data_IF_724768499380
#
_entry.id   IF_724768499380
#
_cell.length_a   1.000
_cell.length_b   1.000
_cell.length_c   1.000
_cell.angle_alpha   90.00
_cell.angle_beta   90.00
_cell.angle_gamma   90.00
#
_symmetry.space_group_name_H-M   'P 1'
#
loop_
_entity.id
_entity.type
_entity.pdbx_description
1 polymer ?
#
# COMPACT_ATOMS: atom_id res chain seq x y z
N UNK A 1 -40.72 3.28 43.12
CA UNK A 1 -40.98 3.15 41.53
C UNK A 1 -39.92 3.00 40.85
N UNK A 2 -39.53 1.36 40.86
CA UNK A 2 -39.02 1.08 39.55
C UNK A 2 -39.38 1.14 38.22
N UNK A 3 -39.11 1.92 37.58
CA UNK A 3 -39.33 2.35 36.29
C UNK A 3 -38.62 1.27 35.37
N UNK A 4 -38.93 0.13 35.18
CA UNK A 4 -38.98 -1.11 34.66
C UNK A 4 -38.29 -0.77 33.42
N UNK A 5 -36.97 -1.41 33.02
CA UNK A 5 -35.64 -1.51 31.89
C UNK A 5 -36.38 -1.53 30.43
N UNK A 6 -37.88 -2.24 30.26
CA UNK A 6 -38.44 -2.20 29.40
C UNK A 6 -38.98 -1.03 28.77
N UNK A 7 -39.55 0.11 29.64
CA UNK A 7 -40.43 1.27 29.21
C UNK A 7 -39.33 2.47 28.75
N UNK A 8 -38.31 2.61 29.36
CA UNK A 8 -36.97 3.03 28.90
C UNK A 8 -36.28 3.24 27.13
N UNK A 9 -36.25 1.33 26.87
CA UNK A 9 -35.83 1.15 25.28
C UNK A 9 -37.05 1.74 24.19
N UNK A 10 -38.40 1.61 25.15
CA UNK A 10 -39.39 1.82 24.49
C UNK A 10 -39.44 3.24 24.15
N UNK A 11 -39.22 3.87 25.03
CA UNK A 11 -39.13 5.71 24.57
C UNK A 11 -37.88 6.21 23.82
N UNK A 12 -36.90 5.12 23.74
CA UNK A 12 -35.72 4.96 22.62
C UNK A 12 -36.30 5.18 21.69
N UNK A 13 -37.13 3.70 21.22
CA UNK A 13 -37.58 3.15 19.92
C UNK A 13 -38.39 4.39 19.34
N UNK A 14 -38.93 4.89 20.32
CA UNK A 14 -39.76 5.97 19.72
C UNK A 14 -39.72 7.20 19.13
N UNK A 15 -38.55 7.47 19.55
CA UNK A 15 -37.95 8.73 19.30
C UNK A 15 -37.10 8.63 18.44
N UNK A 16 -36.72 7.77 18.08
CA UNK A 16 -35.70 7.06 16.94
C UNK A 16 -36.88 7.42 15.45
N UNK A 17 -38.32 6.41 16.06
CA UNK A 17 -39.24 6.61 14.80
C UNK A 17 -39.06 7.53 13.43
N UNK A 18 -39.77 8.46 14.20
CA UNK A 18 -39.65 9.84 13.09
C UNK A 18 -38.29 10.35 12.12
N UNK A 19 -37.34 9.65 12.95
CA UNK A 19 -35.52 10.06 12.41
C UNK A 19 -35.78 8.94 11.39
N UNK A 20 -36.23 8.04 11.99
CA UNK A 20 -35.76 6.71 10.38
C UNK A 20 -37.55 7.40 9.17
N UNK A 21 -37.81 7.57 9.73
CA UNK A 21 -39.59 7.77 8.97
C UNK A 21 -38.95 9.01 7.79
N UNK A 22 -38.06 10.03 8.75
CA UNK A 22 -37.66 11.16 7.49
C UNK A 22 -36.42 10.56 6.87
N UNK A 23 -35.63 9.87 7.01
CA UNK A 23 -34.35 8.95 6.30
C UNK A 23 -35.15 8.42 5.20
N UNK A 24 -36.62 7.57 5.41
CA UNK A 24 -36.92 7.04 4.61
C UNK A 24 -38.04 7.66 3.37
N UNK A 25 -38.41 8.71 4.30
CA UNK A 25 -38.89 9.83 2.84
C UNK A 25 -38.01 10.48 1.92
N UNK A 26 -36.66 10.46 2.72
CA UNK A 26 -35.64 11.62 1.72
C UNK A 26 -35.41 10.14 0.84
N UNK A 27 -35.15 9.63 0.46
CA UNK A 27 -34.90 8.19 -0.44
C UNK A 27 -36.22 8.19 -1.53
N UNK A 28 -35.55 9.27 -2.68
CA UNK A 28 -36.33 9.57 -4.36
C UNK A 28 -35.77 8.17 -4.55
N UNK A 29 -36.88 7.75 -4.97
CA UNK A 29 -36.55 6.11 -5.75
C UNK A 29 -36.14 6.36 -6.99
N UNK A 30 -36.01 7.51 -7.88
CA UNK A 30 -35.56 7.68 -8.99
C UNK A 30 -33.75 8.38 -9.23
N UNK A 31 -33.31 8.07 -7.67
CA UNK A 31 -31.84 8.60 -7.41
C UNK A 31 -31.04 7.47 -6.72
N UNK A 32 -31.80 6.30 -6.30
CA UNK A 32 -31.22 4.73 -5.62
C UNK A 32 -30.43 4.13 -6.50
N UNK A 33 -29.18 3.98 -5.93
CA UNK A 33 -27.85 3.74 -6.55
C UNK A 33 -28.38 2.28 -6.74
N UNK A 34 -27.92 1.57 -7.88
CA UNK A 34 -28.01 0.44 -8.21
C UNK A 34 -27.04 -0.64 -7.54
N UNK A 35 -27.53 -1.67 -6.42
CA UNK A 35 -26.62 -2.54 -5.52
C UNK A 35 -26.85 -3.47 -6.07
N UNK A 36 -26.05 -3.64 -7.61
CA UNK A 36 -26.09 -4.97 -8.31
C UNK A 36 -25.27 -5.69 -6.88
N UNK A 37 -26.89 -7.09 -7.09
CA UNK A 37 -26.21 -8.40 -6.44
C UNK A 37 -26.24 -8.22 -4.69
N UNK A 38 -26.88 -7.28 -4.58
CA UNK A 38 -26.70 -6.86 -2.72
C UNK A 38 -27.98 -6.29 -2.41
N UNK A 39 -28.37 -7.29 -1.00
CA UNK A 39 -29.75 -6.81 -0.16
C UNK A 39 -29.74 -5.22 0.40
N UNK A 40 -30.34 -4.37 -0.59
CA UNK A 40 -30.81 -2.84 0.18
C UNK A 40 -31.32 -2.92 1.76
N UNK A 41 -31.33 -2.45 2.51
CA UNK A 41 -31.98 -2.48 3.94
C UNK A 41 -32.56 -1.08 4.31
N UNK A 42 -33.98 -0.39 4.82
CA UNK A 42 -34.57 0.41 4.60
C UNK A 42 -34.01 1.58 5.25
N UNK A 43 -33.34 0.98 6.27
CA UNK A 43 -32.58 1.87 7.48
C UNK A 43 -31.14 1.97 7.40
N UNK A 44 -30.32 0.37 7.29
CA UNK A 44 -29.17 0.45 7.25
C UNK A 44 -28.26 0.04 5.99
N UNK A 45 -28.75 0.19 4.68
CA UNK A 45 -28.82 0.39 3.50
C UNK A 45 -27.90 -1.47 3.21
N UNK A 46 -26.76 -1.06 2.79
CA UNK A 46 -25.88 -2.77 2.42
C UNK A 46 -25.06 -2.48 3.51
N UNK A 47 -25.03 -1.72 5.06
CA UNK A 47 -24.12 -2.14 5.93
C UNK A 47 -23.99 -3.94 6.85
N UNK A 48 -25.08 -4.29 6.84
CA UNK A 48 -25.28 -5.92 7.02
C UNK A 48 -24.16 -6.87 6.25
N UNK A 49 -23.99 -6.74 4.61
CA UNK A 49 -23.02 -7.52 4.04
C UNK A 49 -21.93 -7.15 4.49
N UNK A 50 -21.42 -5.83 4.37
CA UNK A 50 -19.91 -5.36 4.87
C UNK A 50 -19.59 -5.60 6.60
N UNK A 51 -20.61 -5.75 7.07
CA UNK A 51 -20.06 -5.86 8.34
C UNK A 51 -20.29 -7.56 9.08
N UNK A 52 -20.68 -8.26 7.61
CA UNK A 52 -20.68 -9.58 7.82
C UNK A 52 -19.06 -10.64 7.08
N UNK A 53 -18.64 -9.46 5.89
CA UNK A 53 -17.60 -9.75 5.33
C UNK A 53 -16.24 -8.86 5.99
N UNK A 54 -16.39 -8.60 7.17
CA UNK A 54 -15.26 -7.23 7.18
C UNK A 54 -13.61 -7.91 7.09
N UNK A 55 -13.84 -9.43 7.54
CA UNK A 55 -12.73 -10.00 7.95
C UNK A 55 -12.02 -10.40 5.91
N UNK A 56 -12.56 -10.31 5.28
CA UNK A 56 -12.69 -10.65 3.52
C UNK A 56 -13.00 -9.39 2.83
N UNK A 57 -12.85 -8.27 3.37
CA UNK A 57 -13.68 -7.22 2.49
C UNK A 57 -13.28 -6.90 0.96
N UNK A 58 -12.08 -7.21 1.00
CA UNK A 58 -11.63 -7.09 -0.71
C UNK A 58 -11.74 -8.32 -1.76
N UNK A 59 -12.23 -9.36 -1.08
CA UNK A 59 -11.90 -10.33 -1.57
C UNK A 59 -13.64 -10.52 -1.98
N UNK A 60 -14.30 -10.00 -0.99
CA UNK A 60 -15.88 -9.80 -0.93
C UNK A 60 -16.44 -8.38 -2.16
N UNK A 61 -15.74 -7.76 -2.23
CA UNK A 61 -15.83 -6.67 -3.24
C UNK A 61 -15.53 -6.81 -4.27
N UNK A 62 -14.15 -7.12 -4.70
CA UNK A 62 -13.82 -7.94 -6.15
C UNK A 62 -15.12 -8.94 -6.86
N UNK A 63 -15.23 -10.00 -5.83
CA UNK A 63 -16.81 -10.79 -6.03
C UNK A 63 -17.90 -9.95 -6.72
N UNK A 64 -18.24 -8.70 -5.93
CA UNK A 64 -19.48 -8.44 -6.42
C UNK A 64 -19.05 -7.53 -7.79
N UNK A 65 -17.70 -6.93 -7.93
CA UNK A 65 -17.26 -6.38 -9.06
C UNK A 65 -17.38 -7.28 -9.86
N UNK A 66 -17.01 -7.86 -10.12
CA UNK A 66 -16.82 -8.92 -11.45
C UNK A 66 -18.48 -9.88 -11.55
N UNK A 67 -19.57 -9.67 -11.01
CA UNK A 67 -20.66 -9.56 -11.12
C UNK A 67 -21.56 -8.28 -11.77
N UNK A 68 -21.10 -7.57 -11.64
CA UNK A 68 -21.33 -5.72 -11.77
C UNK A 68 -20.95 -5.65 -13.23
N UNK A 69 -22.33 -5.74 -14.27
CA UNK A 69 -22.35 -6.00 -15.66
C UNK A 69 -21.01 -4.18 -16.03
N UNK A 70 -21.22 -3.05 -15.12
CA UNK A 70 -20.42 -1.88 -15.15
C UNK A 70 -19.20 -1.95 -14.22
N UNK A 71 -19.18 -3.07 -13.52
CA UNK A 71 -17.46 -3.13 -12.82
C UNK A 71 -17.89 -2.30 -11.65
N UNK A 72 -19.02 -1.40 -11.46
CA UNK A 72 -19.44 -0.19 -10.87
C UNK A 72 -20.58 -0.26 -9.64
N UNK A 73 -20.13 -0.61 -8.23
CA UNK A 73 -21.25 -0.48 -7.28
C UNK A 73 -21.61 0.82 -6.64
N UNK A 74 -22.70 1.45 -6.47
CA UNK A 74 -22.71 2.40 -5.89
C UNK A 74 -23.71 1.98 -4.61
N UNK A 75 -23.51 2.52 -3.33
CA UNK A 75 -24.03 2.13 -2.39
C UNK A 75 -24.37 3.64 -1.60
N UNK A 76 -25.60 3.70 -1.17
CA UNK A 76 -26.05 5.12 -0.28
C UNK A 76 -25.80 4.29 1.30
N UNK A 77 -24.48 4.17 1.72
CA UNK A 77 -24.87 4.15 3.32
C UNK A 77 -24.95 5.49 3.66
N UNK A 78 -25.24 5.58 5.23
CA UNK A 78 -25.59 6.43 6.16
C UNK A 78 -24.27 6.43 7.20
N UNK A 79 -23.32 5.61 6.98
CA UNK A 79 -22.55 5.22 7.79
C UNK A 79 -21.78 4.31 7.26
N UNK A 80 -20.17 4.83 7.50
CA UNK A 80 -18.90 4.77 6.94
C UNK A 80 -18.76 3.22 7.08
N UNK A 81 -18.59 2.54 6.38
CA UNK A 81 -18.60 0.91 6.48
C UNK A 81 -17.67 0.76 7.41
N UNK A 82 -17.36 0.01 8.94
CA UNK A 82 -16.60 0.34 9.70
C UNK A 82 -15.87 -1.38 9.60
N UNK A 83 -14.65 -0.54 8.63
CA UNK A 83 -13.63 -1.64 8.21
C UNK A 83 -12.24 -1.93 9.29
N UNK A 84 -12.75 -2.74 10.16
CA UNK A 84 -12.01 -3.51 11.28
C UNK A 84 -10.56 -3.45 11.11
N UNK A 85 -9.38 -2.89 10.87
CA UNK A 85 -8.26 -2.58 11.14
C UNK A 85 -7.35 -2.68 12.43
N UNK A 86 -6.99 -3.72 12.64
CA UNK A 86 -6.08 -3.45 14.20
C UNK A 86 -4.58 -4.72 13.84
N UNK A 87 -3.90 -4.24 13.58
CA UNK A 87 -2.44 -5.25 13.61
C UNK A 87 -0.91 -4.05 14.18
N UNK A 88 -0.46 -4.68 14.56
CA UNK A 88 0.90 -4.11 15.02
C UNK A 88 1.76 -4.90 13.72
N UNK A 89 2.68 -4.07 12.53
CA UNK A 89 3.10 -4.63 11.93
C UNK A 89 4.50 -5.61 12.05
N UNK A 90 4.44 -6.04 13.44
CA UNK A 90 5.92 -6.50 13.71
C UNK A 90 7.43 -6.67 13.21
N UNK A 91 7.46 -5.04 13.03
CA UNK A 91 8.44 -4.52 12.29
C UNK A 91 9.93 -5.32 12.81
N UNK A 92 10.76 -6.11 12.06
CA UNK A 92 12.15 -6.42 12.95
C UNK A 92 12.63 -5.45 13.58
N UNK A 93 12.36 -4.80 14.53
CA UNK A 93 13.43 -4.20 15.95
C UNK A 93 13.08 -4.95 16.78
N UNK A 94 14.04 -6.38 16.37
CA UNK A 94 15.09 -6.73 17.41
C UNK A 94 15.56 -5.64 18.71
N UNK A 95 15.62 -5.56 19.56
CA UNK A 95 16.32 -4.79 20.94
C UNK A 95 17.76 -4.40 20.54
N UNK A 96 18.21 -5.25 19.33
CA UNK A 96 19.84 -4.94 19.20
C UNK A 96 20.26 -4.28 17.49
N UNK A 97 19.22 -3.91 17.13
CA UNK A 97 19.44 -3.49 15.62
C UNK A 97 18.96 -2.17 15.31
N UNK A 98 18.19 -1.45 15.93
CA UNK A 98 17.26 -0.26 15.37
C UNK A 98 17.81 0.11 16.73
N UNK A 99 17.57 1.69 16.67
CA UNK A 99 18.23 2.72 17.85
C UNK A 99 16.79 2.36 18.26
N UNK A 100 16.74 2.80 19.77
CA UNK A 100 15.38 2.93 20.72
C UNK A 100 14.18 3.69 20.35
N UNK A 101 15.17 5.23 20.14
CA UNK A 101 14.42 6.66 19.55
C UNK A 101 13.46 5.94 17.56
N UNK A 102 14.22 5.13 17.08
CA UNK A 102 13.40 4.32 15.82
C UNK A 102 12.23 3.80 16.42
N UNK A 103 12.57 2.70 16.84
CA UNK A 103 11.37 1.94 17.23
C UNK A 103 10.26 3.20 17.88
N UNK A 104 10.71 3.95 18.65
CA UNK A 104 9.70 4.90 19.45
C UNK A 104 8.90 5.74 18.27
N UNK A 105 9.64 6.40 17.15
CA UNK A 105 9.29 6.92 16.34
C UNK A 105 8.23 5.80 15.15
N UNK A 106 8.26 5.02 15.20
CA UNK A 106 7.64 4.20 13.78
C UNK A 106 5.93 3.55 15.33
N UNK A 107 6.41 3.51 16.31
CA UNK A 107 4.99 3.14 16.88
C UNK A 107 4.24 4.42 16.70
N UNK A 108 4.45 5.55 17.46
CA UNK A 108 4.22 6.54 17.03
C UNK A 108 3.77 7.08 16.31
N UNK A 109 4.40 6.77 14.85
CA UNK A 109 3.85 7.18 13.52
C UNK A 109 2.43 6.80 13.33
N UNK A 110 2.72 5.35 13.43
CA UNK A 110 1.48 4.16 13.98
C UNK A 110 0.19 4.22 14.11
N UNK A 111 0.08 5.22 15.24
CA UNK A 111 -0.54 5.42 16.26
C UNK A 111 -1.47 6.83 15.65
N UNK A 112 -0.69 7.72 14.94
CA UNK A 112 -0.66 8.76 14.32
C UNK A 112 -2.05 8.59 12.29
N UNK A 113 -1.46 7.05 12.09
CA UNK A 113 -1.96 6.77 10.98
C UNK A 113 -3.18 6.30 11.15
N UNK A 114 -3.37 5.58 12.49
CA UNK A 114 -4.93 4.60 13.05
C UNK A 114 -5.63 5.74 13.22
N UNK A 115 -5.51 7.07 14.03
CA UNK A 115 -6.26 8.02 14.34
C UNK A 115 -6.55 8.90 13.16
N UNK A 116 -6.05 8.80 12.17
CA UNK A 116 -6.36 9.59 10.96
C UNK A 116 -7.21 8.65 10.21
N UNK A 117 -6.97 6.96 10.45
CA UNK A 117 -8.04 6.22 9.64
C UNK A 117 -9.67 6.80 10.61
N UNK A 118 -9.33 6.14 11.81
CA UNK A 118 -10.59 6.33 12.93
C UNK A 118 -11.45 7.66 12.68
N UNK A 119 -10.85 8.69 11.99
CA UNK A 119 -11.58 10.11 11.75
C UNK A 119 -12.15 10.12 10.41
N UNK A 120 -11.57 9.36 9.10
CA UNK A 120 -11.75 8.87 8.03
C UNK A 120 -13.27 7.67 8.09
N UNK A 121 -13.13 6.96 8.92
CA UNK A 121 -14.22 6.25 9.26
C UNK A 121 -15.07 6.24 10.34
N UNK A 122 -15.17 7.25 11.17
CA UNK A 122 -16.06 7.51 11.80
C UNK A 122 -17.99 7.99 11.49
N UNK A 123 -18.64 7.35 11.50
CA UNK A 123 -19.82 8.02 11.12
C UNK A 123 -20.14 9.57 11.21
N UNK A 124 -19.98 10.31 12.56
CA UNK A 124 -20.19 11.39 12.72
C UNK A 124 -18.82 12.04 12.66
N UNK A 125 -18.35 12.94 11.19
CA UNK A 125 -17.83 13.58 10.76
C UNK A 125 -17.32 14.76 12.05
N UNK A 126 -18.19 15.17 12.62
CA UNK A 126 -18.00 16.33 13.58
C UNK A 126 -17.03 15.50 15.15
N UNK A 127 -17.31 14.09 15.40
CA UNK A 127 -17.25 13.23 16.44
C UNK A 127 -15.54 13.48 16.90
N UNK A 128 -14.57 13.58 16.04
CA UNK A 128 -13.32 14.04 15.91
C UNK A 128 -13.05 15.13 16.66
N UNK A 129 -13.85 16.15 15.90
CA UNK A 129 -13.08 17.43 16.87
C UNK A 129 -14.55 17.45 17.90
N UNK A 130 -15.28 16.76 18.61
CA UNK A 130 -15.20 16.72 19.83
C UNK A 130 -14.65 16.58 20.70
N UNK A 131 -14.12 15.05 20.10
CA UNK A 131 -12.79 14.21 21.09
C UNK A 131 -11.34 14.91 21.22
N UNK A 132 -11.22 15.84 19.99
CA UNK A 132 -9.92 16.76 20.13
C UNK A 132 -10.39 17.67 21.02
N UNK A 133 -11.24 18.33 21.14
CA UNK A 133 -11.51 19.26 21.84
C UNK A 133 -11.60 18.74 23.48
N UNK A 134 -11.98 17.49 23.98
CA UNK A 134 -12.58 17.31 25.31
C UNK A 134 -11.01 16.25 25.64
N UNK A 135 -9.73 16.67 25.00
CA UNK A 135 -8.72 15.79 24.80
C UNK A 135 -9.00 14.31 24.59
N UNK A 136 -9.46 13.31 24.08
CA UNK A 136 -10.52 12.39 24.54
C UNK A 136 -9.30 11.29 23.23
N UNK A 137 -9.21 9.86 23.74
CA UNK A 137 -9.02 8.82 22.91
C UNK A 137 -9.74 8.80 21.55
N UNK A 138 -8.98 8.82 20.20
CA UNK A 138 -7.99 8.47 19.99
C UNK A 138 -6.84 10.24 19.79
N UNK A 139 -7.58 11.06 20.07
CA UNK A 139 -7.13 12.44 19.54
C UNK A 139 -5.82 13.35 20.34
N UNK A 140 -5.93 12.64 21.45
CA UNK A 140 -4.83 13.06 22.45
C UNK A 140 -3.58 12.11 22.01
N UNK A 141 -3.58 10.89 21.86
CA UNK A 141 -2.38 10.52 21.60
C UNK A 141 -1.95 10.49 19.49
N UNK A 142 -2.55 11.34 19.12
CA UNK A 142 -2.47 12.02 17.52
C UNK A 142 -1.44 12.91 17.97
N UNK A 143 -1.86 14.31 18.83
CA UNK A 143 -1.69 15.44 19.56
C UNK A 143 0.36 14.91 20.08
N UNK A 144 -0.08 13.77 21.12
CA UNK A 144 1.21 13.38 21.32
C UNK A 144 2.05 13.16 20.14
N UNK A 145 1.65 12.22 19.43
CA UNK A 145 2.38 11.79 18.02
C UNK A 145 2.79 12.79 17.86
N UNK A 146 2.34 13.98 17.04
CA UNK A 146 2.80 14.96 16.23
C UNK A 146 3.43 15.64 16.49
N UNK A 147 3.93 15.51 17.93
CA UNK A 147 5.14 16.31 18.72
C UNK A 147 6.26 15.39 18.73
N UNK A 148 6.39 14.02 18.38
CA UNK A 148 7.16 13.30 18.31
C UNK A 148 8.08 13.01 16.75
N UNK A 149 7.00 13.63 15.50
CA UNK A 149 7.12 13.11 14.43
C UNK A 149 7.39 14.59 13.65
N UNK A 150 6.85 16.04 14.28
CA UNK A 150 7.34 16.90 13.95
C UNK A 150 8.94 17.21 14.43
N UNK A 151 9.10 16.73 15.89
CA UNK A 151 10.34 17.12 16.63
C UNK A 151 11.53 15.96 15.83
N UNK A 152 11.13 15.13 15.21
CA UNK A 152 12.01 14.35 14.30
C UNK A 152 12.44 14.46 12.71
N UNK A 153 11.38 15.55 12.31
CA UNK A 153 11.54 16.46 10.76
C UNK A 153 12.22 17.28 11.61
N UNK A 154 12.00 18.01 12.36
CA UNK A 154 12.61 19.75 12.55
C UNK A 154 14.22 19.18 12.65
N UNK A 155 13.87 18.25 13.77
CA UNK A 155 15.91 17.43 13.72
C UNK A 155 16.67 17.59 12.60
N UNK A 156 15.87 16.55 11.92
CA UNK A 156 16.52 16.29 10.12
C UNK A 156 16.86 17.56 9.31
N UNK A 157 15.66 18.38 9.28
CA UNK A 157 15.89 19.56 8.76
C UNK A 157 17.08 20.93 9.27
N UNK A 158 17.10 20.79 10.75
CA UNK A 158 18.31 21.67 11.17
C UNK A 158 19.05 20.72 11.18
N UNK A 159 19.59 19.42 11.25
CA UNK A 159 21.10 18.85 10.64
C UNK A 159 21.43 19.17 9.25
N UNK A 160 20.46 19.38 8.61
CA UNK A 160 21.29 19.44 7.29
C UNK A 160 21.31 21.04 6.80
N UNK A 161 20.70 22.09 7.69
CA UNK A 161 20.98 23.22 7.64
C UNK A 161 22.28 23.76 8.24
N UNK A 162 22.60 23.15 9.22
CA UNK A 162 23.89 23.01 9.12
C UNK A 162 25.11 22.78 8.98
N UNK A 163 24.83 22.23 7.79
CA UNK A 163 26.20 21.41 7.12
C UNK A 163 26.24 22.14 6.34
N UNK A 164 25.91 23.66 5.59
CA UNK A 164 26.12 25.46 5.21
C UNK A 164 25.75 24.66 3.98
N UNK A 165 26.14 25.10 2.97
CA UNK A 165 25.83 25.42 1.76
C UNK A 165 26.53 24.44 0.57
N UNK A 166 28.21 24.33 1.19
CA UNK A 166 28.95 23.46 0.73
C UNK A 166 28.94 22.09 1.30
N UNK A 167 28.42 21.94 2.21
CA UNK A 167 28.14 20.48 2.65
C UNK A 167 26.48 19.64 2.42
N UNK A 168 25.43 20.64 1.77
CA UNK A 168 24.52 20.65 0.95
C UNK A 168 24.68 20.15 0.12
N UNK A 169 25.64 20.82 -1.27
CA UNK A 169 25.76 21.02 -2.86
C UNK A 169 26.54 19.28 -2.80
N UNK A 170 27.27 18.89 -1.46
CA UNK A 170 27.89 17.62 -1.36
C UNK A 170 27.26 16.35 -0.61
N UNK A 171 25.92 16.64 -0.51
CA UNK A 171 24.64 15.78 0.02
C UNK A 171 24.05 15.31 -1.22
N UNK A 172 23.89 14.26 -1.92
CA UNK A 172 22.98 13.99 -3.13
C UNK A 172 21.80 14.13 -2.74
N UNK A 173 21.22 13.53 -1.44
CA UNK A 173 20.26 13.27 -0.93
C UNK A 173 18.88 14.54 -1.22
N UNK A 174 17.99 14.23 -1.46
CA UNK A 174 16.65 15.03 -1.81
C UNK A 174 16.45 16.21 -0.96
N UNK A 175 16.43 16.13 0.27
CA UNK A 175 16.17 17.07 1.09
C UNK A 175 17.13 18.22 1.53
N UNK A 176 18.54 17.91 1.28
CA UNK A 176 19.51 18.61 1.16
C UNK A 176 18.90 19.44 -0.22
N UNK A 177 18.52 19.03 -1.18
CA UNK A 177 18.45 19.67 -2.40
C UNK A 177 17.35 20.66 -2.36
N UNK A 178 16.11 20.72 -1.73
CA UNK A 178 14.85 20.85 -1.28
C UNK A 178 15.37 22.09 -0.51
N UNK A 179 16.35 22.30 0.93
CA UNK A 179 16.77 22.99 1.89
C UNK A 179 17.92 24.23 1.01
N UNK A 180 18.68 23.99 0.26
CA UNK A 180 19.54 24.29 -0.56
C UNK A 180 19.21 25.28 -1.22
N UNK A 181 17.42 24.99 -2.06
CA UNK A 181 16.83 26.04 -2.51
C UNK A 181 16.86 27.17 -1.99
N UNK A 182 16.54 27.73 -1.07
CA UNK A 182 15.93 28.98 0.50
C UNK A 182 14.52 29.30 0.12
N UNK A 183 13.72 29.00 -1.04
CA UNK A 183 12.55 29.14 -1.27
C UNK A 183 11.49 28.51 -0.01
N UNK A 184 12.03 27.19 0.73
CA UNK A 184 10.97 26.73 1.62
C UNK A 184 11.15 27.29 3.24
N UNK A 185 10.31 27.41 4.07
CA UNK A 185 9.98 27.72 5.26
C UNK A 185 10.67 26.06 6.35
N UNK A 186 10.67 25.89 6.96
CA UNK A 186 10.95 25.16 8.02
C UNK A 186 9.78 23.97 8.01
N UNK A 187 8.63 24.85 7.74
CA UNK A 187 7.33 23.81 7.93
C UNK A 187 7.15 23.37 6.75
N UNK A 188 7.24 23.99 5.86
CA UNK A 188 7.51 23.38 4.31
C UNK A 188 8.15 22.09 4.52
N UNK A 189 9.70 22.14 4.74
CA UNK A 189 10.36 20.85 4.49
C UNK A 189 10.24 20.08 5.80
N UNK A 190 9.28 20.62 7.09
CA UNK A 190 9.16 19.46 7.82
C UNK A 190 8.08 18.69 7.21
N UNK A 191 6.69 19.33 6.76
CA UNK A 191 6.04 18.70 5.95
C UNK A 191 6.48 17.67 4.73
N UNK A 192 6.81 18.06 3.84
CA UNK A 192 7.55 17.47 2.59
C UNK A 192 8.33 16.09 3.20
N UNK A 193 9.05 16.18 4.15
CA UNK A 193 9.75 15.29 4.95
C UNK A 193 8.64 13.87 5.68
N UNK A 194 7.52 14.31 6.30
CA UNK A 194 6.70 13.23 6.91
C UNK A 194 5.66 12.60 5.65
N UNK A 195 5.37 13.92 4.40
CA UNK A 195 5.39 13.25 3.10
C UNK A 195 5.91 11.61 2.63
N UNK A 196 7.50 12.02 2.54
CA UNK A 196 8.03 11.33 2.02
C UNK A 196 8.60 10.06 2.40
N UNK A 197 7.64 10.20 4.06
CA UNK A 197 8.09 8.86 5.19
C UNK A 197 7.08 8.06 4.55
N UNK A 198 5.66 8.78 4.76
CA UNK A 198 4.69 8.39 4.81
C UNK A 198 4.09 7.56 3.78
N UNK A 199 4.72 7.98 2.21
CA UNK A 199 4.31 7.71 0.99
C UNK A 199 5.46 6.64 0.26
N UNK A 200 6.67 6.40 1.42
CA UNK A 200 7.78 6.42 0.76
C UNK A 200 8.16 4.67 1.72
N UNK A 201 7.35 4.61 2.65
CA UNK A 201 8.28 3.21 3.69
C UNK A 201 6.96 2.18 3.57
N UNK A 202 6.30 2.40 4.27
CA UNK A 202 4.78 2.04 4.35
C UNK A 202 4.42 1.02 3.24
N UNK A 203 4.70 1.51 1.95
CA UNK A 203 4.17 1.01 0.29
C UNK A 203 5.23 0.34 0.36
N UNK A 204 6.24 0.80 0.08
CA UNK A 204 7.22 -0.37 -0.22
C UNK A 204 7.46 -1.55 0.50
N UNK A 205 7.56 -1.52 1.94
CA UNK A 205 7.39 -2.62 2.92
C UNK A 205 6.22 -3.39 2.63
N UNK A 206 5.09 -2.79 2.03
CA UNK A 206 3.89 -3.99 1.76
C UNK A 206 4.16 -4.74 0.47
N UNK A 207 4.41 -3.78 -0.78
CA UNK A 207 4.85 -4.47 -1.78
C UNK A 207 5.96 -5.66 -2.02
N UNK A 208 7.17 -5.28 -1.14
CA UNK A 208 8.12 -6.29 -0.46
C UNK A 208 7.72 -7.51 -0.38
N UNK A 209 6.84 -7.14 0.92
CA UNK A 209 6.55 -8.65 1.38
C UNK A 209 5.23 -9.29 0.57
N UNK A 210 4.26 -8.86 -0.23
CA UNK A 210 3.70 -9.69 -1.12
C UNK A 210 4.53 -9.92 -2.03
N UNK A 211 5.66 -9.26 -2.42
CA UNK A 211 6.16 -10.09 -3.85
C UNK A 211 7.64 -11.55 -3.46
N UNK A 212 8.04 -11.41 -1.65
CA UNK A 212 8.58 -12.41 -1.73
C UNK A 212 7.51 -13.43 -0.97
N UNK A 213 6.27 -13.83 -0.69
CA UNK A 213 5.43 -14.04 -0.77
C UNK A 213 4.81 -15.09 -1.54
N UNK A 214 4.44 -14.37 -2.83
CA UNK A 214 4.15 -14.70 -4.59
C UNK A 214 5.83 -15.80 -4.83
N UNK A 215 6.83 -15.07 -4.85
CA UNK A 215 8.28 -15.51 -4.97
C UNK A 215 8.39 -16.87 -4.14
N UNK A 216 8.09 -17.04 -3.19
CA UNK A 216 8.05 -18.72 -2.38
C UNK A 216 7.51 -19.80 -2.87
N UNK A 217 6.64 -19.42 -3.87
CA UNK A 217 4.96 -20.31 -4.49
C UNK A 217 6.21 -20.40 -5.83
N UNK A 218 6.71 -19.76 -6.77
CA UNK A 218 7.22 -19.87 -7.68
C UNK A 218 8.85 -19.66 -7.85
N UNK A 219 9.42 -20.93 -7.52
CA UNK A 219 10.87 -20.99 -7.83
C UNK A 219 11.76 -20.89 -9.77
N UNK A 220 10.85 -21.03 -10.44
CA UNK A 220 10.81 -20.96 -11.81
C UNK A 220 11.00 -19.39 -12.08
N UNK A 221 10.04 -18.24 -11.41
CA UNK A 221 10.26 -17.10 -11.05
C UNK A 221 11.67 -16.79 -10.33
N UNK A 222 11.80 -17.31 -9.92
CA UNK A 222 13.08 -16.96 -8.60
C UNK A 222 14.28 -17.21 -9.27
N UNK A 223 14.22 -18.79 -10.27
CA UNK A 223 15.80 -18.90 -11.20
C UNK A 223 15.57 -17.76 -11.74
N UNK A 224 14.68 -17.41 -12.58
CA UNK A 224 14.83 -16.07 -13.93
C UNK A 224 15.17 -15.12 -13.07
N UNK A 225 15.10 -14.50 -11.97
CA UNK A 225 15.30 -13.37 -11.31
C UNK A 225 16.94 -13.55 -11.39
N UNK A 226 17.23 -14.61 -10.51
CA UNK A 226 18.62 -15.04 -10.04
C UNK A 226 19.56 -15.35 -11.47
N UNK A 227 19.25 -15.88 -12.38
CA UNK A 227 20.33 -15.90 -13.23
C UNK A 227 19.85 -14.51 -14.12
N UNK A 228 19.08 -13.72 -14.24
CA UNK A 228 19.47 -12.03 -14.58
C UNK A 228 20.65 -11.53 -13.41
N UNK A 229 19.96 -11.31 -12.13
CA UNK A 229 21.04 -10.63 -11.22
C UNK A 229 22.24 -11.18 -11.98
N UNK A 230 23.03 -12.53 -12.01
CA UNK A 230 24.22 -12.95 -12.07
C UNK A 230 24.54 -12.40 -13.69
N UNK A 231 23.65 -12.15 -14.85
CA UNK A 231 24.38 -12.00 -15.83
C UNK A 231 24.63 -10.72 -15.99
N UNK A 232 23.88 -9.27 -14.84
CA UNK A 232 24.17 -7.85 -15.00
C UNK A 232 25.04 -8.08 -13.99
N UNK A 233 25.99 -8.61 -13.16
CA UNK A 233 27.34 -8.70 -12.22
C UNK A 233 28.42 -8.79 -13.63
N UNK A 234 28.00 -10.33 -14.18
CA UNK A 234 29.35 -10.67 -15.13
C UNK A 234 29.58 -9.51 -16.01
N UNK A 235 28.46 -8.66 -16.44
CA UNK A 235 28.51 -7.84 -17.85
C UNK A 235 29.15 -6.50 -16.95
N UNK A 236 28.90 -6.02 -15.17
CA UNK A 236 29.54 -5.27 -14.84
C UNK A 236 30.97 -5.37 -14.06
N UNK A 237 31.36 -6.61 -14.46
CA UNK A 237 32.48 -7.01 -14.17
C UNK A 237 32.90 -6.67 -12.53
N UNK A 238 31.42 -6.64 -11.44
CA UNK A 238 31.48 -6.57 -10.16
C UNK A 238 31.35 -7.51 -9.49
N UNK A 239 31.63 -7.82 -8.15
CA UNK A 239 31.61 -8.32 -7.00
C UNK A 239 30.54 -8.93 -6.42
N UNK A 240 30.05 -9.73 -5.73
CA UNK A 240 28.96 -10.41 -5.21
C UNK A 240 28.52 -9.38 -3.84
N UNK A 241 29.72 -8.46 -3.33
CA UNK A 241 29.99 -7.61 -2.27
C UNK A 241 29.56 -6.71 -2.58
N UNK A 242 29.80 -5.88 -3.77
CA UNK A 242 29.51 -4.62 -4.21
C UNK A 242 28.39 -4.20 -4.57
N UNK A 243 27.51 -2.86 -4.14
CA UNK A 243 26.21 -2.40 -4.11
C UNK A 243 25.45 -2.14 -5.44
N UNK A 244 24.36 -2.60 -5.86
CA UNK A 244 24.19 -2.38 -7.57
C UNK A 244 24.34 -0.78 -7.85
N UNK A 245 24.49 -0.22 -8.95
CA UNK A 245 24.33 0.50 -9.32
C UNK A 245 23.31 0.66 -10.65
N UNK A 246 22.83 2.38 -10.45
CA UNK A 246 21.40 2.35 -11.40
C UNK A 246 21.58 1.80 -12.44
N UNK A 247 22.48 2.07 -13.57
CA UNK A 247 22.58 0.74 -14.63
C UNK A 247 22.46 -0.04 -14.77
N UNK A 248 23.46 -0.97 -13.53
CA UNK A 248 22.76 -2.45 -13.81
C UNK A 248 21.41 -2.73 -12.91
N UNK A 249 20.71 -1.56 -11.77
CA UNK A 249 19.59 -2.27 -11.74
C UNK A 249 18.67 -1.94 -13.21
N UNK A 250 19.17 -0.72 -13.62
CA UNK A 250 18.18 -0.78 -15.33
C UNK A 250 17.95 -1.58 -15.80
N UNK A 251 18.89 -2.38 -16.10
CA UNK A 251 19.42 -4.09 -16.55
C UNK A 251 18.39 -4.97 -16.52
N UNK A 252 18.05 -4.78 -15.13
CA UNK A 252 17.08 -5.92 -14.19
C UNK A 252 16.20 -5.99 -15.01
N UNK A 253 15.63 -6.38 -15.95
CA UNK A 253 14.16 -6.01 -16.63
C UNK A 253 13.33 -7.25 -16.25
N UNK A 254 13.50 -8.39 -16.01
CA UNK A 254 12.31 -9.70 -15.70
C UNK A 254 12.12 -9.16 -13.99
N UNK A 255 12.98 -9.09 -13.30
CA UNK A 255 12.95 -8.04 -11.86
C UNK A 255 12.07 -7.16 -11.94
N UNK A 256 12.23 -5.91 -13.24
CA UNK A 256 11.18 -5.05 -13.25
C UNK A 256 9.23 -5.26 -13.17
N UNK A 257 9.70 -6.55 -13.86
CA UNK A 257 8.46 -6.92 -14.57
C UNK A 257 7.80 -8.47 -13.46
N UNK A 258 8.71 -8.40 -12.65
CA UNK A 258 8.02 -9.56 -11.67
C UNK A 258 7.35 -8.94 -10.41
N UNK A 259 7.98 -7.57 -9.53
CA UNK A 259 7.79 -6.50 -9.14
C UNK A 259 6.61 -5.86 -9.31
N UNK A 260 6.43 -5.22 -11.12
CA UNK A 260 4.83 -4.98 -11.42
C UNK A 260 4.19 -5.72 -11.62
N UNK A 261 4.19 -6.90 -11.72
CA UNK A 261 3.14 -8.08 -11.93
C UNK A 261 2.59 -8.77 -10.22
N UNK A 262 3.36 -8.31 -8.97
CA UNK A 262 3.13 -8.57 -7.46
C UNK A 262 2.50 -7.37 -7.29
N UNK A 263 2.65 -6.48 -7.31
CA UNK A 263 1.59 -5.24 -6.80
C UNK A 263 0.68 -5.20 -7.59
N UNK A 264 0.45 -5.74 -8.50
CA UNK A 264 -0.84 -5.84 -9.72
C UNK A 264 -1.48 -6.64 -8.75
N UNK A 265 -1.27 -8.14 -8.46
CA UNK A 265 -1.93 -8.47 -7.58
C UNK A 265 -2.53 -8.31 -6.22
N UNK A 266 -1.38 -7.57 -5.70
CA UNK A 266 -1.19 -7.34 -4.40
C UNK A 266 -0.73 -5.32 -3.98
N UNK A 267 -1.73 -4.80 -4.82
CA UNK A 267 -1.46 -3.44 -4.90
C UNK A 267 -0.74 -2.50 -3.47
N UNK A 268 0.52 -2.15 -2.81
CA UNK A 268 -0.05 -1.74 -1.60
C UNK A 268 -0.75 -0.76 -1.33
N UNK A 269 -1.55 0.37 -2.16
CA UNK A 269 -3.11 0.86 -1.99
C UNK A 269 -4.15 0.11 -2.36
N UNK A 270 -4.47 -0.60 -1.84
CA UNK A 270 -5.82 -1.40 -3.09
C UNK A 270 -7.39 -0.52 -3.09
N UNK A 271 -7.58 0.23 -2.33
CA UNK A 271 -8.51 1.17 -3.00
C UNK A 271 -8.00 2.81 -2.44
N UNK A 272 -8.29 3.67 -3.41
CA UNK A 272 -7.96 4.87 -3.35
C UNK A 272 -9.54 5.42 -3.52
N UNK A 273 -9.72 7.00 -2.74
CA UNK A 273 -11.27 7.65 -2.84
C UNK A 273 -11.59 8.73 -3.22
N UNK A 274 -11.99 9.49 -4.13
CA UNK A 274 -11.90 11.01 -4.31
C UNK A 274 -13.00 11.07 -3.67
N UNK A 275 -13.43 12.69 -3.97
CA UNK A 275 -14.31 13.49 -3.65
C UNK A 275 -14.88 14.23 -4.70
N UNK A 276 -16.08 13.89 -4.68
CA UNK A 276 -16.62 14.80 -6.06
C UNK A 276 -17.31 16.27 -5.66
N UNK A 277 -16.59 17.16 -6.28
CA UNK A 277 -16.58 18.34 -5.85
C UNK A 277 -18.03 19.05 -7.08
N UNK A 278 -18.45 18.95 -7.77
CA UNK A 278 -19.77 19.27 -8.29
C UNK A 278 -20.25 17.63 -8.68
N UNK A 279 -21.92 17.82 -9.07
CA UNK A 279 -22.28 16.78 -9.84
C UNK A 279 -22.09 16.46 -10.91
N UNK A 280 -21.73 14.92 -11.43
CA UNK A 280 -21.09 14.44 -12.54
C UNK A 280 -21.50 13.67 -13.15
N UNK A 281 -21.33 12.60 -14.43
CA UNK A 281 -21.84 11.69 -14.82
C UNK A 281 -20.54 10.72 -14.93
N UNK A 282 -20.29 9.49 -15.00
CA UNK A 282 -19.39 8.86 -15.77
C UNK A 282 -19.62 8.25 -17.11
N UNK A 283 -18.70 7.84 -17.57
CA UNK A 283 -18.70 7.34 -18.77
C UNK A 283 -20.25 6.81 -19.35
N UNK A 284 -20.19 5.67 -18.24
CA UNK A 284 -20.89 4.64 -18.75
C UNK A 284 -22.76 5.42 -18.07
N UNK A 285 -23.19 6.82 -18.24
CA UNK A 285 -23.96 7.87 -17.53
C UNK A 285 -24.30 7.20 -16.10
N UNK A 286 -23.86 6.95 -15.50
CA UNK A 286 -23.94 6.84 -13.89
C UNK A 286 -23.72 8.09 -13.06
N UNK A 287 -25.19 8.59 -12.77
CA UNK A 287 -24.87 10.15 -11.60
C UNK A 287 -23.94 9.75 -10.40
N UNK A 288 -23.26 10.79 -10.40
CA UNK A 288 -22.57 11.19 -9.28
C UNK A 288 -22.44 12.43 -8.61
N UNK A 289 -23.73 12.81 -7.49
CA UNK A 289 -23.39 13.32 -6.78
C UNK A 289 -21.97 14.51 -6.15
N UNK A 290 -22.45 15.89 -6.36
CA UNK A 290 -21.30 16.84 -5.28
C UNK A 290 -21.62 16.00 -3.75
N UNK A 291 -20.10 15.94 -3.26
CA UNK A 291 -19.71 15.37 -2.16
C UNK A 291 -19.90 13.77 -2.06
N UNK A 292 -20.43 13.00 -2.93
CA UNK A 292 -19.94 11.91 -2.99
C UNK A 292 -18.66 10.90 -2.96
N UNK A 293 -18.14 10.12 -2.02
CA UNK A 293 -17.21 9.48 -2.72
C UNK A 293 -16.97 8.37 -3.76
N UNK A 294 -16.14 8.54 -4.51
CA UNK A 294 -15.98 7.64 -5.73
C UNK A 294 -14.66 6.94 -5.29
N UNK A 295 -14.91 5.34 -5.13
CA UNK A 295 -13.76 4.97 -4.88
C UNK A 295 -13.22 3.77 -6.23
N UNK A 296 -11.83 3.46 -6.66
CA UNK A 296 -11.53 2.43 -7.33
C UNK A 296 -10.31 1.74 -6.42
N UNK A 297 -11.06 0.09 -7.02
CA UNK A 297 -10.40 -0.40 -6.13
C UNK A 297 -9.69 -1.59 -7.14
N UNK A 298 -8.08 -0.86 -6.92
CA UNK A 298 -6.90 -1.28 -7.68
C UNK A 298 -6.89 -3.26 -7.44
N UNK A 299 -6.54 -3.90 -6.35
CA UNK A 299 -7.22 -4.70 -6.01
C UNK A 299 -8.04 -6.05 -6.67
N UNK A 300 -9.12 -5.35 -7.03
CA UNK A 300 -10.16 -5.78 -7.55
C UNK A 300 -9.88 -5.63 -9.25
N UNK A 301 -9.55 -4.63 -9.44
CA UNK A 301 -9.12 -4.20 -11.13
C UNK A 301 -8.37 -5.28 -11.45
N UNK A 302 -8.00 -5.55 -10.34
CA UNK A 302 -6.42 -6.65 -11.32
C UNK A 302 -6.81 -7.75 -11.24
N UNK A 303 -8.16 -8.21 -10.73
CA UNK A 303 -8.72 -9.78 -10.85
C UNK A 303 -9.80 -10.02 -12.06
N UNK A 304 -9.67 -8.72 -12.90
CA UNK A 304 -11.31 -9.01 -14.25
C UNK A 304 -10.91 -8.84 -15.36
N UNK A 305 -11.36 -10.11 -15.26
CA UNK A 305 -11.19 -11.25 -16.58
C UNK A 305 -11.39 -9.77 -17.74
N UNK A 306 -11.88 -9.03 -17.81
CA UNK A 306 -12.30 -8.42 -19.05
C UNK A 306 -10.91 -7.22 -19.32
N UNK A 307 -10.44 -6.82 -18.25
CA UNK A 307 -8.85 -6.13 -17.88
C UNK A 307 -8.09 -7.02 -18.08
N UNK A 308 -7.75 -8.65 -17.80
CA UNK A 308 -6.62 -8.47 -17.72
C UNK A 308 -6.40 -10.03 -18.61
N UNK A 309 -7.78 -10.66 -18.71
CA UNK A 309 -7.68 -11.52 -19.60
C UNK A 309 -7.73 -13.40 -18.58
N UNK A 310 -8.22 -14.26 -19.05
CA UNK A 310 -8.53 -15.38 -18.04
C UNK A 310 -7.83 -15.70 -17.12
N UNK A 311 -5.98 -15.01 -16.98
CA UNK A 311 -5.05 -15.71 -16.40
C UNK A 311 -5.14 -14.09 -15.77
N UNK A 312 -5.83 -13.23 -15.18
CA UNK A 312 -5.89 -12.51 -14.18
C UNK A 312 -5.51 -12.42 -12.61
N UNK A 313 -5.56 -13.91 -12.21
CA UNK A 313 -5.40 -14.47 -11.00
C UNK A 313 -4.02 -14.85 -10.97
N UNK A 314 -3.29 -15.28 -12.18
CA UNK A 314 -2.17 -16.11 -11.91
C UNK A 314 -0.97 -14.71 -11.96
N UNK A 315 0.04 -14.94 -11.26
CA UNK A 315 1.38 -14.33 -11.22
C UNK A 315 2.03 -14.75 -12.29
N UNK A 316 2.30 -13.55 -13.68
CA UNK A 316 2.71 -14.25 -14.90
C UNK A 316 3.85 -12.90 -14.81
N UNK A 317 4.99 -12.81 -14.50
CA UNK A 317 5.77 -11.65 -15.04
C UNK A 317 6.06 -11.30 -16.12
N UNK A 318 5.95 -12.61 -17.08
CA UNK A 318 6.15 -12.58 -18.64
C UNK A 318 4.96 -11.65 -19.48
N UNK A 319 4.22 -11.48 -18.57
CA UNK A 319 3.17 -10.13 -19.67
C UNK A 319 3.63 -9.06 -19.84
N UNK A 320 4.71 -8.50 -18.78
CA UNK A 320 5.10 -7.65 -18.57
C UNK A 320 6.49 -6.92 -19.49
N UNK A 321 6.39 -7.62 -20.98
CA UNK A 321 7.80 -8.05 -21.21
C UNK A 321 7.43 -8.24 -22.79
N UNK A 322 7.97 -7.39 -23.61
CA UNK A 322 7.80 -7.75 -25.35
C UNK A 322 8.45 -9.00 -25.61
N UNK A 323 8.49 -9.71 -26.70
CA UNK A 323 9.35 -10.49 -27.63
C UNK A 323 11.07 -10.37 -27.54
N UNK A 324 11.51 -9.36 -27.22
CA UNK A 324 12.66 -9.39 -27.49
C UNK A 324 12.98 -9.54 -24.93
N UNK A 325 12.14 -9.33 -24.61
CA UNK A 325 12.31 -9.54 -23.22
C UNK A 325 12.73 -8.19 -22.27
N UNK A 326 12.44 -7.02 -23.33
CA UNK A 326 12.37 -5.83 -22.38
C UNK A 326 11.23 -5.30 -21.85
N UNK A 327 11.13 -4.68 -20.57
CA UNK A 327 9.79 -4.15 -19.70
C UNK A 327 8.60 -3.59 -20.93
N UNK A 328 7.76 -3.50 -21.02
CA UNK A 328 6.64 -3.40 -21.52
C UNK A 328 5.52 -2.68 -20.52
N UNK A 329 5.33 -1.28 -19.96
CA UNK A 329 4.95 -0.66 -19.44
C UNK A 329 3.23 -0.93 -19.85
N UNK A 330 2.20 -1.18 -18.92
CA UNK A 330 0.81 -0.72 -19.42
C UNK A 330 0.16 0.51 -19.09
N UNK A 331 -1.00 0.68 -19.54
CA UNK A 331 -1.58 2.09 -19.70
C UNK A 331 -1.78 2.73 -17.69
N UNK A 332 -1.64 3.69 -17.15
CA UNK A 332 -1.70 3.68 -15.71
C UNK A 332 -3.31 3.64 -15.62
N UNK A 333 -4.25 3.52 -16.50
CA UNK A 333 -5.58 3.39 -16.36
C UNK A 333 -6.11 2.37 -16.06
N UNK A 334 -5.27 1.12 -16.32
CA UNK A 334 -5.63 -0.19 -16.94
C UNK A 334 -4.63 -0.99 -15.01
N UNK A 335 -3.38 -0.29 -14.77
CA UNK A 335 -2.56 -0.42 -14.03
C UNK A 335 -1.92 0.46 -13.00
N UNK A 336 -3.48 0.62 -11.67
CA UNK A 336 -3.26 2.29 -11.50
C UNK A 336 -2.37 2.13 -10.25
N UNK A 337 -1.98 0.86 -9.82
CA UNK A 337 -1.05 1.21 -8.43
C UNK A 337 -0.45 2.68 -8.14
N UNK A 338 0.45 3.04 -9.51
CA UNK A 338 1.12 4.47 -9.17
C UNK A 338 0.03 5.43 -9.22
N UNK A 339 -0.94 5.63 -9.37
CA UNK A 339 -2.25 6.13 -9.86
C UNK A 339 -2.24 6.53 -11.23
N UNK A 340 -2.86 7.84 -11.88
CA UNK A 340 -3.05 8.02 -13.07
C UNK A 340 -3.63 9.66 -13.11
N UNK A 341 -2.86 10.21 -14.10
CA UNK A 341 -3.30 11.99 -14.49
C UNK A 341 -2.78 12.76 -13.33
N UNK A 342 -3.09 13.79 -13.06
CA UNK A 342 -2.61 14.79 -12.11
C UNK A 342 -1.73 14.64 -10.54
N UNK A 343 -2.45 13.05 -10.19
CA UNK A 343 -1.64 12.58 -8.88
C UNK A 343 -1.35 11.44 -9.22
N UNK A 344 -0.61 11.26 -9.73
CA UNK A 344 -0.06 9.67 -10.26
C UNK A 344 1.64 10.15 -9.13
N UNK A 345 1.46 9.15 -8.68
CA UNK A 345 2.58 9.12 -7.75
C UNK A 345 4.44 9.57 -8.32
N UNK A 346 4.85 10.63 -7.62
CA UNK A 346 6.17 10.94 -8.00
C UNK A 346 7.01 10.06 -7.32
N UNK A 347 7.06 9.24 -6.33
CA UNK A 347 7.81 7.95 -5.78
C UNK A 347 8.30 6.79 -6.86
N UNK A 348 7.51 6.97 -7.80
CA UNK A 348 7.25 5.42 -8.79
C UNK A 348 8.60 5.33 -9.29
N UNK A 349 9.51 5.82 -9.89
CA UNK A 349 10.87 5.26 -10.43
C UNK A 349 11.95 4.63 -8.86
N UNK A 350 11.40 6.37 -7.72
CA UNK A 350 12.44 5.72 -6.66
C UNK A 350 12.02 4.36 -6.18
N UNK A 351 11.10 4.06 -6.14
CA UNK A 351 9.89 2.80 -5.64
C UNK A 351 10.81 1.90 -6.15
N UNK A 352 10.64 2.10 -7.64
CA UNK A 352 10.97 0.78 -8.37
C UNK A 352 12.71 0.01 -8.16
N UNK A 353 13.65 1.31 -7.91
CA UNK A 353 15.05 1.27 -7.75
C UNK A 353 15.14 0.78 -6.52
N UNK A 354 14.52 1.05 -5.34
CA UNK A 354 15.08 0.69 -3.73
C UNK A 354 14.18 -0.85 -4.29
N UNK A 355 13.12 -0.91 -4.40
CA UNK A 355 12.56 -2.32 -4.53
C UNK A 355 13.82 -3.45 -5.22
N UNK A 356 14.36 -2.73 -6.52
CA UNK A 356 15.21 -3.89 -6.99
C UNK A 356 16.85 -4.19 -6.56
N UNK A 357 16.79 -3.09 -6.25
CA UNK A 357 17.87 -2.79 -5.60
C UNK A 357 17.92 -4.16 -4.36
N UNK A 358 17.02 -3.98 -3.06
CA UNK A 358 16.67 -4.85 -2.19
C UNK A 358 16.11 -6.14 -2.42
N UNK A 359 15.79 -6.59 -3.48
CA UNK A 359 15.19 -7.91 -3.94
C UNK A 359 16.60 -8.73 -4.74
N UNK A 360 17.66 -7.83 -5.62
CA UNK A 360 18.38 -7.94 -5.82
C UNK A 360 19.72 -8.44 -4.90
N UNK A 361 19.75 -7.79 -3.99
CA UNK A 361 20.80 -8.11 -3.19
C UNK A 361 20.59 -9.33 -2.19
N UNK A 362 19.02 -9.10 -1.80
CA UNK A 362 18.97 -10.41 -0.99
C UNK A 362 18.61 -11.72 -1.84
N UNK A 363 18.03 -11.95 -3.26
CA UNK A 363 18.52 -12.94 -3.81
C UNK A 363 19.81 -13.57 -4.31
N UNK A 364 20.47 -12.79 -4.46
CA UNK A 364 22.03 -12.95 -4.96
C UNK A 364 22.24 -13.64 -3.55
N UNK A 365 22.20 -13.72 -2.47
CA UNK A 365 23.06 -14.11 -1.23
C UNK A 365 21.64 -15.13 -0.01
N UNK A 366 20.59 -14.74 -0.38
CA UNK A 366 19.76 -16.00 0.44
C UNK A 366 18.81 -16.72 -0.43
N UNK A 367 18.14 -17.42 -0.11
CA UNK A 367 16.57 -18.21 -0.95
C UNK A 367 15.53 -18.52 0.28
N UNK A 368 13.87 -17.92 -0.10
CA UNK A 368 13.59 -17.60 0.90
C UNK A 368 12.62 -18.90 0.56
N UNK A 369 11.93 -19.42 1.86
CA UNK A 369 10.92 -20.98 1.93
C UNK A 369 9.84 -20.16 2.55
N UNK A 370 8.25 -20.36 2.42
CA UNK A 370 7.79 -19.84 3.51
C UNK A 370 7.50 -20.73 4.52
N UNK A 371 7.13 -19.94 5.96
CA UNK A 371 7.10 -21.15 7.12
C UNK A 371 5.81 -20.61 7.84
N UNK A 372 5.02 -20.30 6.98
CA UNK A 372 3.73 -19.81 8.00
C UNK A 372 2.66 -20.99 8.08
N UNK A 373 2.46 -22.37 7.01
CA UNK A 373 1.79 -23.44 7.48
C UNK A 373 1.10 -23.61 6.49
N UNK A 374 -0.06 -24.20 5.81
CA UNK A 374 -0.87 -24.21 4.53
C UNK A 374 -1.94 -23.09 4.61
N UNK A 375 -2.32 -22.68 3.36
CA UNK A 375 -2.99 -21.39 3.13
C UNK A 375 -2.90 -20.41 2.75
N UNK A 376 -3.36 -19.20 2.50
CA UNK A 376 -3.17 -17.81 2.17
C UNK A 376 -3.16 -17.32 2.99
N UNK A 377 -2.25 -16.17 3.31
CA UNK A 377 -2.21 -14.86 4.18
C UNK A 377 -3.45 -14.28 4.53
N UNK A 378 -4.10 -13.88 5.55
CA UNK A 378 -4.86 -12.84 5.99
C UNK A 378 -4.71 -11.51 5.26
N UNK A 379 -5.35 -10.84 4.72
CA UNK A 379 -5.20 -9.77 4.09
C UNK A 379 -5.70 -8.23 5.35
N UNK A 380 -5.00 -7.58 5.64
CA UNK A 380 -5.36 -6.98 6.81
C UNK A 380 -4.89 -5.25 5.80
N UNK A 381 -6.25 -4.79 5.45
CA UNK A 381 -6.76 -3.01 4.82
C UNK A 381 -6.21 -1.96 5.61
N UNK A 382 -4.93 -1.48 6.02
CA UNK A 382 -4.52 -0.68 6.44
C UNK A 382 -5.01 0.78 5.38
N UNK A 383 -4.15 1.99 5.44
CA UNK A 383 -3.43 2.59 4.99
C UNK A 383 -2.42 2.25 3.21
N UNK A 384 -2.11 0.96 4.00
CA UNK A 384 -1.46 0.15 3.07
C UNK A 384 -1.79 -1.59 3.13
N UNK A 385 -2.13 -2.34 1.94
CA UNK A 385 -2.30 -3.76 2.26
C UNK A 385 -1.12 -4.38 3.02
N UNK A 386 -1.49 -5.14 3.68
CA UNK A 386 -0.63 -5.48 4.91
C UNK A 386 -0.81 -7.33 5.24
N UNK A 387 -0.22 -7.84 5.34
CA UNK A 387 -0.14 -9.31 5.51
C UNK A 387 -0.49 -9.73 6.98
N UNK A 388 -1.31 -10.05 7.34
CA UNK A 388 -1.88 -10.74 8.37
C UNK A 388 -0.48 -11.70 9.24
N UNK A 389 -0.36 -11.12 10.54
CA UNK A 389 0.47 -11.95 11.25
C UNK A 389 2.35 -11.85 10.73
N UNK A 390 2.51 -10.96 9.75
CA UNK A 390 3.32 -10.83 8.89
C UNK A 390 3.82 -12.10 8.13
N UNK A 391 5.09 -11.99 7.53
CA UNK A 391 5.63 -12.81 6.62
C UNK A 391 6.35 -13.85 6.91
N UNK A 392 6.28 -14.84 7.77
CA UNK A 392 7.17 -16.33 8.43
C UNK A 392 8.08 -16.40 6.93
N UNK A 393 9.08 -16.61 7.03
CA UNK A 393 10.00 -17.40 5.85
C UNK A 393 11.50 -17.84 6.65
N UNK A 394 11.65 -19.09 6.29
CA UNK A 394 12.79 -19.79 6.63
C UNK A 394 13.96 -19.16 5.22
N UNK A 395 15.20 -18.67 5.75
CA UNK A 395 16.20 -18.17 4.69
C UNK A 395 17.00 -18.96 4.78
N UNK A 396 18.04 -19.12 3.75
CA UNK A 396 19.41 -20.25 3.70
C UNK A 396 20.10 -19.60 2.34
N UNK A 397 21.32 -19.51 3.12
CA UNK A 397 22.21 -18.92 2.17
C UNK A 397 22.43 -19.42 1.18
N UNK A 398 22.93 -18.99 0.08
CA UNK A 398 22.98 -19.23 -1.27
C UNK A 398 24.51 -19.73 -1.58
N UNK A 399 24.90 -20.77 -1.80
CA UNK A 399 26.06 -21.25 -2.15
C UNK A 399 26.25 -20.82 -3.54
N UNK A 400 26.92 -19.95 -3.56
CA UNK A 400 27.49 -19.17 -4.94
C UNK A 400 28.74 -19.91 -5.82
N UNK A 401 28.51 -21.03 -6.48
CA UNK A 401 29.50 -21.78 -7.52
C UNK A 401 30.49 -19.99 -8.49
N UNK A 402 31.53 -20.16 -7.62
CA UNK A 402 32.17 -19.39 -8.33
C UNK A 402 33.24 -20.83 -9.35
N UNK A 403 32.53 -20.67 -10.20
CA UNK A 403 32.82 -21.71 -11.33
C UNK A 403 34.39 -20.64 -11.75
N UNK A 404 35.51 -20.96 -11.46
CA UNK A 404 36.71 -20.20 -11.77
C UNK A 404 37.39 -21.47 -12.66
N UNK A 405 37.38 -20.96 -13.81
CA UNK A 405 37.93 -21.28 -15.37
C UNK A 405 38.96 -21.61 -15.12
N UNK A 406 39.94 -22.06 -14.19
CA UNK A 406 41.33 -22.26 -14.55
C UNK A 406 41.72 -22.84 -15.71
N UNK A 407 41.99 -21.64 -16.56
CA UNK A 407 42.40 -22.83 -17.93
C UNK A 407 43.66 -23.36 -17.44
N UNK A 408 43.75 -25.22 -17.10
CA UNK A 408 45.07 -25.38 -17.06
C UNK A 408 45.58 -25.11 -19.01
N UNK A 409 46.99 -24.47 -18.36
CA UNK A 409 48.03 -24.14 -19.35
C UNK A 409 48.72 -25.37 -19.24
N UNK A 410 48.57 -26.57 -19.96
CA UNK A 410 49.67 -27.47 -20.29
C UNK A 410 51.22 -27.33 -20.63
N UNK A 411 52.10 -27.74 -20.10
CA UNK A 411 53.16 -26.59 -20.19
C UNK A 411 53.96 -27.40 -21.78
N UNK A 412 54.24 -26.79 -22.17
CA UNK A 412 54.94 -27.25 -23.80
C UNK A 412 56.23 -28.20 -23.14
N UNK A 413 56.39 -28.88 -24.30
CA UNK A 413 57.85 -29.92 -24.39
C UNK A 413 58.90 -28.89 -25.13
N UNK A 414 59.82 -29.05 -24.23
CA UNK A 414 61.04 -28.71 -24.85
C UNK A 414 61.74 -29.50 -25.70
N UNK A 415 61.94 -29.34 -26.82
CA UNK A 415 62.98 -29.64 -27.75
C UNK A 415 64.19 -28.72 -28.72
#
# INVERSE_FOLDING_TARGET
MEFSSSSTSLFLLLSILPLLYFLCQRNDPKKQPHAHGLKSYPVVGIVPHFTKNKDRFLEFTTEIMKRSPTQTMSCRTCWSASLAFDEDPACLAEDSMASPQSAEFMRVFNDAQNAVRDRFMSPVKSLWRFKRLFNMEPERRMREALVTIHGFAERVVRERRERGEAGLARSDDFLSRFAAGGEHSDESLRDVVTNFLLAGRDTTSSALTWFFWLLSGRPDVEDKIVREIQAVRRASGSTSDATFSFDELRDMQYLHAAITESMRLYPPVAMDTHSCKEDDFLPDGTFVGKGWLVTYCAYAMARVEDIWGADCEEFRPERWLDEAGAFRPESPFKYPVFHAGPRMCLGKEMAYIQMKSIVASVLERFSFQYAGGEGHPGLVLSVTLRMKGGLPMQVTTRVIQITCAITSRKPKPSH
#
